data_IF_071474681542
#
_entry.id   IF_071474681542
#
_cell.length_a   1.000
_cell.length_b   1.000
_cell.length_c   1.000
_cell.angle_alpha   90.00
_cell.angle_beta   90.00
_cell.angle_gamma   90.00
#
_symmetry.space_group_name_H-M   'P 1'
#
loop_
_entity.id
_entity.type
_entity.pdbx_description
1 polymer ?
#
# COMPACT_ATOMS: atom_id res chain seq x y z
N UNK A 1 0.35 20.56 -18.35
CA UNK A 1 1.97 20.12 -17.69
C UNK A 1 0.60 19.99 -15.75
N UNK A 2 0.24 20.80 -15.54
CA UNK A 2 -0.34 20.83 -14.06
C UNK A 2 -1.47 19.74 -14.14
N UNK A 3 -2.62 19.47 -14.89
CA UNK A 3 -3.93 18.10 -15.27
C UNK A 3 -2.93 16.96 -14.92
N UNK A 4 -1.58 17.02 -15.79
CA UNK A 4 -0.91 15.39 -15.58
C UNK A 4 -0.04 15.63 -14.30
N UNK A 5 0.14 15.81 -13.80
CA UNK A 5 0.68 15.70 -12.16
C UNK A 5 -0.11 15.59 -11.15
N UNK A 6 -1.61 16.61 -11.48
CA UNK A 6 -2.45 16.56 -10.83
C UNK A 6 -2.95 14.72 -10.47
N UNK A 7 -3.06 14.33 -11.58
CA UNK A 7 -3.59 12.50 -12.26
C UNK A 7 -2.48 12.04 -11.70
N UNK A 8 -1.33 11.89 -11.79
CA UNK A 8 -0.05 11.20 -11.26
C UNK A 8 -0.49 11.02 -9.81
N UNK A 9 -0.51 12.24 -9.06
CA UNK A 9 -0.56 12.49 -7.91
C UNK A 9 -2.28 11.60 -7.46
N UNK A 10 -3.32 11.53 -7.87
CA UNK A 10 -4.30 11.16 -7.62
C UNK A 10 -4.39 9.35 -7.50
N UNK A 11 -3.55 8.87 -8.84
CA UNK A 11 -3.61 7.70 -9.03
C UNK A 11 -2.38 7.14 -8.11
N UNK A 12 -1.34 8.03 -7.47
CA UNK A 12 -0.47 7.65 -6.37
C UNK A 12 -1.03 7.33 -4.86
N UNK A 13 -2.13 8.10 -4.70
CA UNK A 13 -2.76 8.17 -3.79
C UNK A 13 -3.79 6.74 -4.02
N UNK A 14 -4.70 6.83 -4.74
CA UNK A 14 -5.29 5.40 -4.64
C UNK A 14 -4.24 4.47 -4.81
N UNK A 15 -3.31 4.21 -5.21
CA UNK A 15 -2.30 3.02 -5.11
C UNK A 15 -2.10 2.56 -3.36
N UNK A 16 -1.75 3.88 -2.70
CA UNK A 16 -1.70 3.79 -1.26
C UNK A 16 -3.07 3.32 -0.81
N UNK A 17 -4.09 3.85 -0.75
CA UNK A 17 -5.29 3.57 -0.15
C UNK A 17 -6.05 2.14 -0.71
N UNK A 18 -5.61 1.32 -1.71
CA UNK A 18 -5.73 -0.25 -2.01
C UNK A 18 -4.37 -0.97 -1.21
N UNK A 19 -3.63 -0.44 -1.29
CA UNK A 19 -2.41 -1.16 -0.74
C UNK A 19 -2.79 -1.87 0.67
N UNK A 20 -3.02 -0.09 1.48
CA UNK A 20 -3.76 -0.25 3.10
C UNK A 20 -5.15 -0.77 2.91
N UNK A 21 -5.98 -1.19 2.31
CA UNK A 21 -7.02 -1.41 2.46
C UNK A 21 -6.64 -3.15 2.01
N UNK A 22 -5.76 -3.68 1.19
CA UNK A 22 -5.70 -5.22 1.46
C UNK A 22 -4.85 -6.05 2.55
N UNK A 23 -4.00 -4.55 3.05
CA UNK A 23 -3.07 -4.99 4.53
C UNK A 23 -4.36 -5.24 5.60
N UNK A 24 -5.30 -4.62 5.66
CA UNK A 24 -6.45 -4.04 6.49
C UNK A 24 -7.04 -5.60 6.34
N UNK A 25 -7.44 -5.96 5.21
CA UNK A 25 -8.18 -7.15 5.05
C UNK A 25 -7.23 -8.55 5.28
N UNK A 26 -5.73 -8.80 5.09
CA UNK A 26 -5.12 -9.80 5.47
C UNK A 26 -4.88 -9.59 7.11
N UNK A 27 -5.11 -8.48 7.73
CA UNK A 27 -5.10 -8.62 9.14
C UNK A 27 -6.36 -9.33 9.36
N UNK A 28 -7.61 -8.66 9.09
CA UNK A 28 -8.40 -9.15 9.77
C UNK A 28 -8.93 -10.96 10.09
N UNK A 29 -8.10 -11.44 8.69
CA UNK A 29 -8.44 -12.77 8.04
C UNK A 29 -7.32 -13.61 9.36
N UNK A 30 -6.67 -12.67 9.88
CA UNK A 30 -5.20 -13.44 10.62
C UNK A 30 -6.48 -13.30 12.20
N UNK A 31 -7.18 -12.60 12.49
CA UNK A 31 -7.93 -12.04 13.10
C UNK A 31 -9.15 -13.15 13.90
N UNK A 32 -9.41 -13.31 12.86
CA UNK A 32 -10.62 -14.84 12.41
C UNK A 32 -9.89 -15.75 12.41
N UNK A 33 -9.99 -17.07 13.62
CA UNK A 33 -9.32 -18.07 14.20
C UNK A 33 -9.52 -18.92 12.64
N UNK A 34 -8.43 -19.00 12.12
CA UNK A 34 -7.77 -19.73 11.12
C UNK A 34 -6.69 -20.44 11.77
N UNK A 35 -6.66 -22.03 12.21
CA UNK A 35 -5.87 -22.74 12.80
C UNK A 35 -4.23 -22.38 12.35
N UNK A 36 -3.10 -22.80 12.95
CA UNK A 36 -1.86 -22.51 12.60
C UNK A 36 -1.16 -22.60 11.46
N UNK A 37 -1.90 -23.26 10.16
CA UNK A 37 -1.05 -23.28 9.06
C UNK A 37 -1.49 -21.93 8.30
N UNK A 38 -2.89 -21.75 8.48
CA UNK A 38 -3.66 -20.44 7.60
C UNK A 38 -2.93 -19.00 8.65
N UNK A 39 -3.09 -19.56 9.58
CA UNK A 39 -2.29 -18.39 10.52
C UNK A 39 -0.75 -18.20 10.21
N UNK A 40 0.34 -18.53 9.93
CA UNK A 40 1.46 -18.82 9.30
C UNK A 40 1.71 -18.07 7.95
N UNK A 41 0.84 -18.89 6.80
CA UNK A 41 0.20 -18.45 5.65
C UNK A 41 0.03 -16.59 5.68
N UNK A 42 -1.23 -16.70 6.34
CA UNK A 42 -1.50 -15.12 6.57
C UNK A 42 -0.60 -14.00 7.38
N UNK A 43 0.33 -14.72 8.15
CA UNK A 43 1.55 -13.67 8.38
C UNK A 43 2.69 -13.38 7.28
N UNK A 44 2.85 -14.02 7.01
CA UNK A 44 4.04 -14.29 5.41
C UNK A 44 2.93 -13.06 4.46
N UNK A 45 1.75 -13.11 3.91
CA UNK A 45 0.38 -12.09 3.08
C UNK A 45 0.89 -11.05 3.89
N UNK A 46 0.68 -10.70 5.53
CA UNK A 46 1.03 -9.37 5.85
C UNK A 46 2.09 -9.13 5.33
N UNK A 47 3.10 -9.74 5.51
CA UNK A 47 4.78 -8.97 5.65
C UNK A 47 4.95 -8.20 4.11
N UNK A 48 4.09 -9.71 3.41
CA UNK A 48 4.49 -8.93 1.89
C UNK A 48 3.30 -7.52 1.40
N UNK A 49 2.16 -7.43 2.05
CA UNK A 49 1.40 -6.24 2.06
C UNK A 49 1.83 -5.28 2.47
N UNK A 50 2.58 -5.33 3.77
CA UNK A 50 2.99 -4.23 4.64
C UNK A 50 3.99 -3.43 3.51
N UNK A 51 5.01 -4.32 2.81
CA UNK A 51 5.93 -3.78 2.10
C UNK A 51 5.22 -3.11 0.74
N UNK A 52 4.09 -3.44 0.33
CA UNK A 52 3.56 -3.38 -1.10
C UNK A 52 3.01 -1.69 -0.53
N UNK A 53 2.81 -1.60 0.81
CA UNK A 53 2.20 -0.07 1.02
C UNK A 53 2.81 0.60 2.02
N UNK A 54 4.26 0.19 2.25
CA UNK A 54 5.18 0.90 2.33
C UNK A 54 6.11 1.86 0.74
N UNK A 55 6.19 0.62 -0.41
CA UNK A 55 6.67 0.90 -1.21
C UNK A 55 5.78 2.19 -1.78
N UNK A 56 4.23 1.78 -1.86
CA UNK A 56 3.59 3.02 -2.28
C UNK A 56 3.08 4.38 -1.88
N UNK A 57 3.75 4.22 -0.46
CA UNK A 57 4.05 5.65 0.28
C UNK A 57 4.83 6.01 -0.14
N UNK A 58 6.21 5.41 -0.25
CA UNK A 58 7.57 6.12 -0.92
C UNK A 58 7.51 6.54 -2.11
N UNK A 59 6.61 5.87 -3.26
CA UNK A 59 6.14 6.76 -4.40
C UNK A 59 5.66 7.74 -4.25
N UNK A 60 4.54 7.87 -3.35
CA UNK A 60 3.51 9.00 -3.52
C UNK A 60 4.00 10.16 -2.81
N UNK A 61 5.23 9.98 -2.03
CA UNK A 61 6.17 10.91 -1.67
C UNK A 61 7.42 11.85 -2.62
N UNK A 62 7.56 10.88 -3.54
CA UNK A 62 8.43 11.03 -4.93
C UNK A 62 7.28 11.62 -5.71
N UNK A 63 6.16 11.94 -5.87
CA UNK A 63 5.26 12.27 -6.57
C UNK A 63 4.90 14.00 -6.15
N UNK A 64 4.76 14.03 -4.83
CA UNK A 64 4.07 15.10 -3.78
C UNK A 64 5.53 15.46 -3.50
N UNK A 65 6.70 15.65 -3.24
CA UNK A 65 7.71 16.50 -3.16
C UNK A 65 7.95 17.15 -4.56
N UNK A 66 8.06 18.41 -4.11
CA UNK A 66 8.11 19.25 -5.25
C UNK A 66 9.68 19.39 -6.05
N UNK A 67 10.76 18.54 -5.55
CA UNK A 67 12.45 18.36 -5.56
C UNK A 67 12.69 18.12 -6.98
N UNK A 68 12.26 17.80 -7.82
CA UNK A 68 12.41 17.16 -9.26
C UNK A 68 11.80 17.80 -10.18
N UNK A 69 11.98 19.45 -10.17
CA UNK A 69 11.73 20.39 -11.21
C UNK A 69 12.75 21.21 -11.20
N UNK A 70 13.81 20.94 -11.29
CA UNK A 70 14.76 22.00 -12.10
C UNK A 70 14.97 21.85 -13.63
#
# INVERSE_FOLDING_TARGET
MVELVILEQAVARQRVKRAEKSLTQAKTMLDESCGLAVSLALCARIRAEQRRAKAARRRLLKIVSPASVH
#
